data_IF_975911577892
#
_entry.id   IF_975911577892
#
_cell.length_a   1.000
_cell.length_b   1.000
_cell.length_c   1.000
_cell.angle_alpha   90.00
_cell.angle_beta   90.00
_cell.angle_gamma   90.00
#
_symmetry.space_group_name_H-M   'P 1'
#
loop_
_entity.id
_entity.type
_entity.pdbx_description
1 polymer ?
#
# COMPACT_ATOMS: atom_id res chain seq x y z
N UNK A 1 -22.93 3.17 5.74
CA UNK A 1 -21.23 2.56 6.12
C UNK A 1 -20.84 2.38 5.01
N UNK A 2 -21.06 2.21 3.96
CA UNK A 2 -20.33 1.63 2.64
C UNK A 2 -19.83 3.13 2.30
N UNK A 3 -20.41 3.90 2.12
CA UNK A 3 -20.36 5.37 1.91
C UNK A 3 -18.87 6.05 2.89
N UNK A 4 -18.85 5.71 3.89
CA UNK A 4 -17.94 5.98 4.66
C UNK A 4 -16.65 5.45 4.59
N UNK A 5 -17.07 4.03 4.49
CA UNK A 5 -15.45 3.21 4.33
C UNK A 5 -14.89 3.59 2.69
N UNK A 6 -15.77 4.17 1.58
CA UNK A 6 -15.39 4.79 0.31
C UNK A 6 -14.95 5.76 0.96
N UNK A 7 -15.01 6.99 1.45
CA UNK A 7 -14.65 8.22 1.77
C UNK A 7 -13.53 8.00 2.57
N UNK A 8 -12.87 6.87 3.25
CA UNK A 8 -12.24 6.85 4.39
C UNK A 8 -10.49 6.56 3.25
N UNK A 9 -11.00 5.45 2.51
CA UNK A 9 -10.21 4.63 1.43
C UNK A 9 -9.69 5.99 0.18
N UNK A 10 -10.62 6.93 -0.08
CA UNK A 10 -10.47 8.17 -0.84
C UNK A 10 -9.25 8.87 0.05
N UNK A 11 -9.65 9.60 0.82
CA UNK A 11 -9.23 10.25 1.68
C UNK A 11 -7.73 9.68 2.45
N UNK A 12 -7.78 8.32 2.42
CA UNK A 12 -5.90 7.70 2.60
C UNK A 12 -5.53 8.05 1.72
N UNK A 13 -6.06 7.42 0.23
CA UNK A 13 -5.44 7.66 -1.19
C UNK A 13 -4.74 8.78 -1.47
N UNK A 14 -5.63 10.24 -0.65
CA UNK A 14 -4.93 11.46 -1.46
C UNK A 14 -3.78 11.67 -0.24
N UNK A 15 -3.16 11.06 0.82
CA UNK A 15 -2.29 11.11 1.31
C UNK A 15 -0.89 10.53 0.89
N UNK A 16 -1.31 8.97 0.17
CA UNK A 16 0.04 8.50 0.11
C UNK A 16 0.85 9.30 -1.11
N UNK A 17 0.53 10.05 -1.81
CA UNK A 17 1.38 10.71 -2.91
C UNK A 17 2.43 11.75 -1.58
N UNK A 18 1.77 12.31 -0.71
CA UNK A 18 2.74 13.09 -0.06
C UNK A 18 3.50 12.29 0.94
N UNK A 19 3.16 10.80 1.91
CA UNK A 19 3.68 10.30 2.20
C UNK A 19 5.20 9.45 1.47
N UNK A 20 4.92 9.14 -0.01
CA UNK A 20 5.81 9.06 -0.73
C UNK A 20 6.91 10.31 -0.68
N UNK A 21 6.46 11.53 -1.07
CA UNK A 21 7.54 12.76 -0.72
C UNK A 21 8.46 12.56 0.68
N UNK A 22 7.54 12.61 1.72
CA UNK A 22 8.22 12.70 3.01
C UNK A 22 9.07 11.49 3.37
N UNK A 23 9.16 10.57 2.92
CA UNK A 23 9.71 9.13 2.83
C UNK A 23 11.24 9.40 1.94
N UNK A 24 10.66 10.68 0.68
CA UNK A 24 11.56 10.53 0.01
C UNK A 24 12.83 11.81 0.77
N UNK A 25 12.41 12.79 1.55
CA UNK A 25 13.18 13.68 1.73
C UNK A 25 13.45 13.48 3.43
N UNK A 26 13.33 12.00 4.01
CA UNK A 26 13.89 11.27 5.22
C UNK A 26 15.13 10.56 4.46
N UNK A 27 15.12 10.21 3.27
CA UNK A 27 16.14 9.54 2.30
C UNK A 27 17.62 10.79 2.47
N UNK A 28 16.89 11.83 2.38
CA UNK A 28 18.13 13.03 2.03
C UNK A 28 19.55 13.28 3.78
N UNK A 29 18.25 12.72 4.90
CA UNK A 29 18.77 12.93 6.04
C UNK A 29 19.49 11.76 6.52
N UNK A 30 18.94 10.88 6.11
CA UNK A 30 19.56 9.44 6.77
C UNK A 30 20.36 8.98 5.97
N UNK A 31 20.63 9.24 4.62
CA UNK A 31 21.50 8.68 4.01
C UNK A 31 21.59 7.36 2.70
N UNK A 32 20.34 6.74 3.05
CA UNK A 32 20.16 5.65 2.37
C UNK A 32 18.16 5.27 2.56
N UNK A 33 18.06 4.86 1.59
CA UNK A 33 16.66 4.06 1.33
C UNK A 33 15.82 3.02 2.10
N UNK A 34 17.15 2.67 2.66
CA UNK A 34 16.32 1.67 3.85
C UNK A 34 16.29 2.07 5.52
N UNK A 35 17.27 2.69 5.25
CA UNK A 35 17.30 4.13 6.83
C UNK A 35 15.91 4.46 6.73
N UNK A 36 15.32 5.45 6.01
CA UNK A 36 15.03 6.35 5.47
C UNK A 36 13.20 5.35 5.87
N UNK A 37 12.83 4.30 5.05
CA UNK A 37 12.02 2.74 5.06
C UNK A 37 11.71 2.54 6.73
N UNK A 38 12.75 2.09 7.05
CA UNK A 38 12.65 1.35 9.11
C UNK A 38 12.42 2.67 9.88
N UNK A 39 13.11 3.96 9.69
CA UNK A 39 12.64 5.00 10.25
C UNK A 39 10.90 5.51 10.56
N UNK A 40 10.53 5.48 8.86
CA UNK A 40 9.24 5.45 8.63
C UNK A 40 8.36 4.41 9.58
N UNK A 41 8.88 2.96 9.52
CA UNK A 41 7.60 1.72 10.38
C UNK A 41 8.10 1.88 11.27
N UNK A 42 8.90 2.41 11.89
CA UNK A 42 8.99 2.82 13.36
C UNK A 42 8.40 3.95 13.60
N UNK A 43 7.87 4.99 13.05
CA UNK A 43 7.13 6.28 13.63
C UNK A 43 5.87 5.46 13.54
N UNK A 44 5.85 4.64 12.21
CA UNK A 44 4.14 3.76 12.32
C UNK A 44 3.80 3.18 13.36
N UNK A 45 4.89 2.38 13.54
CA UNK A 45 4.58 0.86 14.76
C UNK A 45 4.71 2.20 15.97
N UNK A 46 5.19 2.97 16.79
CA UNK A 46 4.68 3.79 17.41
C UNK A 46 3.53 4.72 17.80
N UNK A 47 3.10 4.93 16.76
CA UNK A 47 1.89 6.18 16.60
C UNK A 47 0.45 4.84 16.29
N UNK A 48 1.01 3.52 16.28
CA UNK A 48 -0.43 2.41 16.16
C UNK A 48 -0.05 1.92 17.97
N UNK A 49 1.25 1.82 18.26
CA UNK A 49 1.28 1.46 20.03
C UNK A 49 0.21 2.43 20.86
N UNK A 50 0.72 3.60 20.49
CA UNK A 50 -0.29 4.52 21.36
C UNK A 50 -1.70 4.32 21.14
N UNK A 51 -1.66 3.92 19.57
CA UNK A 51 -3.41 4.43 19.75
C UNK A 51 -4.18 3.20 20.78
N UNK A 52 -3.32 1.72 20.38
CA UNK A 52 -3.70 0.65 20.46
C UNK A 52 -3.39 1.06 22.63
N UNK A 53 -2.72 1.80 23.12
CA UNK A 53 -2.48 1.66 24.85
C UNK A 53 -3.73 2.70 24.93
N UNK A 54 -4.38 3.68 24.60
CA UNK A 54 -5.24 4.68 24.82
C UNK A 54 -6.42 4.48 24.53
N UNK A 55 -6.47 3.92 23.62
CA UNK A 55 -8.20 2.56 23.49
C UNK A 55 -8.50 1.66 24.21
N UNK A 56 -7.23 1.20 25.04
CA UNK A 56 -7.29 0.29 26.25
C UNK A 56 -7.49 -0.91 25.27
N UNK A 57 -6.96 -1.33 24.36
CA UNK A 57 -7.45 -2.65 23.82
C UNK A 57 -6.23 -3.60 24.27
N UNK A 58 -6.55 -5.02 24.75
CA UNK A 58 -5.39 -5.59 25.44
C UNK A 58 -4.42 -6.63 24.12
N UNK A 59 -3.47 -6.53 25.11
CA UNK A 59 -2.81 -7.58 24.08
C UNK A 59 -2.95 -8.74 23.73
N UNK A 60 -3.08 -9.49 22.33
CA UNK A 60 -3.44 -10.58 22.23
C UNK A 60 -2.72 -11.96 22.58
N UNK A 61 -3.19 -12.95 23.14
CA UNK A 61 -2.22 -13.82 23.87
C UNK A 61 -1.62 -14.39 22.60
N UNK A 62 0.06 -15.66 23.20
CA UNK A 62 1.02 -15.76 22.11
C UNK A 62 0.45 -16.72 21.71
N UNK A 63 -0.97 -17.61 22.13
CA UNK A 63 -1.47 -19.07 21.72
C UNK A 63 -2.55 -18.24 20.05
N UNK A 64 -3.36 -17.49 20.64
CA UNK A 64 -4.07 -16.92 19.80
C UNK A 64 -3.19 -16.48 17.79
N UNK A 65 -2.18 -15.47 18.50
CA UNK A 65 -1.60 -15.22 17.48
C UNK A 65 -0.54 -16.52 16.87
N UNK A 66 -0.13 -17.79 17.52
CA UNK A 66 0.07 -18.68 16.88
C UNK A 66 -0.45 -19.45 16.11
N UNK A 67 -2.18 -19.10 16.55
CA UNK A 67 -3.17 -19.65 15.53
C UNK A 67 -3.18 -19.23 14.16
N UNK A 68 -2.69 -17.88 14.07
CA UNK A 68 -2.93 -16.87 12.64
C UNK A 68 -1.40 -18.09 11.91
N UNK A 69 -2.40 -18.04 10.18
CA UNK A 69 -1.42 -19.07 9.31
C UNK A 69 0.03 -18.05 8.93
N UNK A 70 0.81 -18.70 8.85
CA UNK A 70 2.24 -17.98 8.90
C UNK A 70 2.27 -16.85 7.66
N UNK A 71 1.71 -17.20 6.97
CA UNK A 71 1.44 -16.29 5.37
C UNK A 71 0.83 -14.58 5.64
N UNK A 72 0.53 -14.59 6.45
CA UNK A 72 -0.39 -14.04 7.19
C UNK A 72 0.42 -12.41 7.75
N UNK A 73 1.68 -13.17 8.50
CA UNK A 73 2.60 -12.07 8.21
C UNK A 73 3.50 -11.19 7.43
N UNK A 74 3.25 -12.27 6.60
CA UNK A 74 3.65 -11.76 4.99
C UNK A 74 3.61 -10.03 4.86
N UNK A 75 2.35 -9.68 5.03
CA UNK A 75 1.79 -8.77 5.11
C UNK A 75 2.64 -7.20 5.04
N UNK A 76 3.71 -7.89 5.97
CA UNK A 76 4.69 -6.47 6.69
C UNK A 76 5.75 -6.50 5.45
N UNK A 77 5.96 -7.42 4.59
CA UNK A 77 7.21 -7.23 3.93
C UNK A 77 6.57 -6.62 2.46
N UNK A 78 4.86 -6.96 2.29
CA UNK A 78 4.46 -6.47 1.24
C UNK A 78 4.33 -4.16 1.61
N UNK A 79 4.20 -4.12 2.49
CA UNK A 79 4.22 -2.95 3.04
C UNK A 79 5.40 -2.42 2.65
N UNK A 80 6.58 -3.17 3.78
CA UNK A 80 7.93 -2.86 3.47
C UNK A 80 8.29 -2.29 1.34
N UNK A 81 7.85 -3.17 0.33
CA UNK A 81 8.11 -3.03 -0.53
C UNK A 81 8.06 -1.90 -0.68
N UNK A 82 6.52 -1.45 -0.60
CA UNK A 82 5.67 -0.93 -0.94
C UNK A 82 6.23 0.71 -0.80
N UNK A 83 7.11 0.83 0.73
CA UNK A 83 7.69 2.04 1.47
C UNK A 83 9.16 2.48 0.66
N UNK A 84 10.05 1.11 0.57
CA UNK A 84 10.82 1.12 -0.03
C UNK A 84 10.99 1.81 -1.64
N UNK A 85 10.24 1.15 -2.32
CA UNK A 85 9.69 0.90 -3.88
C UNK A 85 9.41 2.75 -3.68
N UNK A 86 8.71 3.30 -3.05
CA UNK A 86 8.08 5.03 -3.01
C UNK A 86 9.40 5.70 -2.35
N UNK A 87 10.51 5.03 -1.56
CA UNK A 87 11.53 6.26 -1.38
C UNK A 87 12.81 6.22 -2.74
N UNK A 88 12.85 5.10 -3.39
CA UNK A 88 13.60 5.03 -4.43
C UNK A 88 12.85 5.80 -5.62
N UNK A 89 11.82 5.52 -5.88
CA UNK A 89 11.29 6.10 -6.71
C UNK A 89 10.78 7.31 -7.40
N UNK A 90 9.85 7.62 -5.73
CA UNK A 90 9.06 9.22 -6.09
C UNK A 90 10.44 10.18 -6.50
N UNK A 91 11.45 10.30 -6.05
CA UNK A 91 12.26 11.62 -6.77
C UNK A 91 12.49 11.13 -8.11
N UNK A 92 12.28 10.08 -8.45
CA UNK A 92 12.67 9.77 -9.91
C UNK A 92 11.49 10.11 -11.20
N UNK A 93 10.05 9.23 -10.63
CA UNK A 93 9.27 9.42 -11.48
C UNK A 93 7.98 10.95 -10.73
N UNK A 94 8.52 11.51 -9.92
CA UNK A 94 7.24 12.40 -9.36
C UNK A 94 6.30 11.22 -8.93
N UNK A 95 4.97 12.40 -7.96
CA UNK A 95 4.13 11.62 -7.69
C UNK A 95 3.13 10.82 -8.30
N UNK A 96 2.65 11.97 -9.58
CA UNK A 96 1.91 11.08 -10.10
C UNK A 96 2.11 10.24 -10.77
N UNK A 97 2.80 9.78 -11.63
CA UNK A 97 3.31 8.40 -12.42
C UNK A 97 3.47 7.56 -11.03
N UNK A 98 3.94 7.84 -9.99
CA UNK A 98 4.77 6.63 -8.94
C UNK A 98 3.39 5.82 -8.51
N UNK A 99 1.99 7.14 -8.27
CA UNK A 99 0.71 6.26 -7.78
C UNK A 99 0.10 5.76 -9.18
N UNK A 100 0.26 6.18 -10.13
CA UNK A 100 -0.65 5.70 -11.28
C UNK A 100 -0.03 4.35 -11.91
N UNK A 101 1.58 4.11 -11.36
CA UNK A 101 1.81 3.08 -11.87
C UNK A 101 1.45 1.61 -10.04
N UNK A 102 1.57 2.36 -9.34
CA UNK A 102 1.16 1.26 -8.36
C UNK A 102 -0.27 0.90 -8.19
N UNK A 103 -1.21 2.18 -8.09
CA UNK A 103 -2.37 1.44 -8.51
C UNK A 103 -2.81 0.57 -10.17
N UNK A 104 -2.25 0.69 -10.60
CA UNK A 104 -2.31 -0.38 -11.92
C UNK A 104 -1.74 -1.40 -11.26
N UNK A 105 -0.39 -1.60 -11.02
CA UNK A 105 0.13 -2.75 -10.62
C UNK A 105 -1.11 -4.02 -9.11
N UNK A 106 -1.67 -2.71 -8.34
CA UNK A 106 -2.36 -3.10 -7.25
C UNK A 106 -4.11 -3.65 -8.07
N UNK A 107 -4.52 -3.11 -8.65
CA UNK A 107 -5.65 -3.49 -9.73
C UNK A 107 -5.33 -4.55 -10.80
N UNK A 108 -4.35 -4.63 -11.11
CA UNK A 108 -3.75 -6.03 -12.12
C UNK A 108 -3.48 -7.13 -10.99
N UNK A 109 -2.93 -6.94 -9.64
CA UNK A 109 -2.47 -8.11 -9.18
C UNK A 109 -4.03 -8.30 -8.05
N UNK A 110 -5.38 -7.25 -7.77
CA UNK A 110 -6.41 -7.89 -7.50
C UNK A 110 -7.10 -8.35 -8.16
N UNK A 111 -7.37 -8.36 -9.72
CA UNK A 111 -8.11 -9.45 -10.58
C UNK A 111 -7.79 -10.60 -10.22
N UNK A 112 -6.49 -11.21 -10.31
CA UNK A 112 -5.57 -12.20 -9.76
C UNK A 112 -6.07 -12.80 -9.03
N UNK A 113 -5.83 -12.21 -7.71
CA UNK A 113 -6.49 -12.68 -6.37
C UNK A 113 -7.66 -12.78 -6.05
N UNK A 114 -8.42 -11.76 -6.46
CA UNK A 114 -9.86 -12.23 -6.78
C UNK A 114 -10.54 -13.27 -7.66
N UNK A 115 -9.70 -13.90 -8.77
CA UNK A 115 -10.02 -15.11 -9.26
C UNK A 115 -10.10 -16.12 -8.71
N UNK A 116 -9.03 -15.98 -7.69
CA UNK A 116 -8.33 -17.61 -7.30
C UNK A 116 -9.01 -17.14 -5.83
N UNK A 117 -9.43 -16.25 -4.99
CA UNK A 117 -10.14 -16.32 -4.00
C UNK A 117 -8.73 -16.29 -2.87
N UNK A 118 -7.89 -15.79 -3.00
CA UNK A 118 -6.84 -15.95 -2.64
C UNK A 118 -6.71 -14.84 -1.33
N UNK A 119 -6.30 -15.75 -0.22
CA UNK A 119 -5.84 -14.67 0.83
C UNK A 119 -7.52 -14.11 1.58
N UNK A 120 -8.20 -14.82 1.50
CA UNK A 120 -9.58 -14.75 2.18
C UNK A 120 -10.23 -14.48 1.35
N UNK A 121 -10.46 -13.86 0.28
CA UNK A 121 -11.08 -12.95 -0.47
C UNK A 121 -12.26 -13.74 -1.24
N UNK A 122 -13.44 -13.65 -1.52
CA UNK A 122 -14.34 -13.78 -2.40
C UNK A 122 -14.39 -14.40 -3.74
N UNK A 123 -13.96 -15.53 -4.39
CA UNK A 123 -14.13 -15.83 -5.72
C UNK A 123 -15.22 -15.37 -6.56
N UNK A 124 -14.35 -14.55 -7.43
CA UNK A 124 -14.82 -13.55 -8.74
C UNK A 124 -14.52 -13.95 -10.06
N UNK A 125 -15.51 -14.10 -10.68
CA UNK A 125 -15.20 -14.51 -12.32
C UNK A 125 -14.03 -13.21 -13.00
N UNK A 126 -13.27 -12.94 -13.71
CA UNK A 126 -12.65 -12.33 -14.34
C UNK A 126 -13.76 -11.70 -15.59
N UNK A 127 -14.66 -10.32 -15.27
CA UNK A 127 -15.59 -9.35 -16.18
C UNK A 127 -14.58 -9.04 -17.60
N UNK A 128 -14.91 -9.16 -18.72
CA UNK A 128 -14.59 -8.00 -19.59
C UNK A 128 -14.07 -6.52 -19.30
N UNK A 129 -15.41 -6.27 -18.22
CA UNK A 129 -15.15 -4.97 -18.01
C UNK A 129 -13.76 -4.54 -16.88
N UNK A 130 -13.33 -5.81 -16.24
CA UNK A 130 -12.46 -5.46 -15.41
C UNK A 130 -10.96 -5.80 -16.22
N UNK A 131 -11.00 -6.45 -17.21
CA UNK A 131 -10.08 -6.45 -18.24
C UNK A 131 -9.79 -4.82 -19.01
N UNK A 132 -11.13 -4.60 -19.86
CA UNK A 132 -10.79 -3.12 -19.78
C UNK A 132 -10.22 -1.61 -19.55
N UNK A 133 -10.79 -2.30 -17.83
CA UNK A 133 -10.40 -1.33 -16.97
C UNK A 133 -8.82 -0.78 -16.59
N UNK A 134 -8.75 -2.00 -16.48
CA UNK A 134 -6.62 -2.48 -16.72
C UNK A 134 -6.21 -1.84 -17.69
N UNK A 135 -6.69 -2.03 -18.77
CA UNK A 135 -5.94 -1.70 -19.99
C UNK A 135 -6.29 -0.01 -19.93
N UNK A 136 -7.17 0.78 -20.20
CA UNK A 136 -7.51 1.98 -19.70
C UNK A 136 -6.51 2.59 -18.48
N UNK A 137 -6.37 1.66 -17.12
CA UNK A 137 -5.34 2.22 -16.32
C UNK A 137 -3.54 2.27 -17.19
N UNK A 138 -3.53 1.27 -17.76
CA UNK A 138 -2.14 1.18 -18.08
C UNK A 138 -2.05 2.48 -19.41
N UNK A 139 -3.03 2.53 -20.36
CA UNK A 139 -3.23 3.63 -21.02
C UNK A 139 -2.81 5.08 -20.19
N UNK A 140 -3.73 5.19 -19.36
CA UNK A 140 -3.49 6.29 -18.84
C UNK A 140 -2.21 6.57 -17.94
N UNK A 141 -1.76 5.33 -17.45
CA UNK A 141 0.00 5.05 -17.27
C UNK A 141 0.92 6.01 -18.09
N UNK A 142 0.48 4.97 -19.31
CA UNK A 142 1.75 5.75 -20.36
C UNK A 142 1.75 7.03 -20.75
N UNK A 143 0.10 7.55 -20.17
CA UNK A 143 0.02 9.25 -21.20
C UNK A 143 0.14 9.80 -20.01
N UNK A 144 0.49 9.68 -18.57
CA UNK A 144 1.24 10.33 -17.45
C UNK A 144 2.45 10.85 -17.94
N UNK A 145 2.94 9.61 -18.30
CA UNK A 145 4.32 9.21 -18.15
C UNK A 145 5.31 10.08 -19.59
N UNK A 146 3.95 10.31 -20.20
CA UNK A 146 4.55 11.22 -21.24
C UNK A 146 5.01 12.06 -21.33
N UNK A 147 3.72 12.80 -20.54
CA UNK A 147 3.53 14.39 -20.22
C UNK A 147 4.31 14.69 -19.11
N UNK A 148 5.30 13.90 -18.39
CA UNK A 148 5.91 14.08 -17.16
C UNK A 148 7.83 14.58 -18.03
#
# INVERSE_FOLDING_TARGET
MRALLIALAVGVGMILPLQSGINAELRRHTGHPLWAAVTNFGVGLFVLSVVVAVMGIPMPSLERMGQAPLWSYLGGICGASLVLTAVIAAPKLGAALLVACLVAGQLGSSVVIDHFGWVGYSVRPISGGRILGLLLLVVGVVLIERSS
#
